data_IF_056050938905
#
_entry.id   IF_056050938905
#
_cell.length_a   1.000
_cell.length_b   1.000
_cell.length_c   1.000
_cell.angle_alpha   90.00
_cell.angle_beta   90.00
_cell.angle_gamma   90.00
#
_symmetry.space_group_name_H-M   'P 1'
#
loop_
_entity.id
_entity.type
_entity.pdbx_description
1 polymer ?
#
# COMPACT_ATOMS: atom_id res chain seq x y z
N UNK A 1 -24.75 -22.00 15.24
CA UNK A 1 -24.05 -22.44 16.44
C UNK A 1 -22.64 -22.91 15.51
N UNK A 2 -21.70 -21.79 15.63
CA UNK A 2 -20.08 -22.08 15.21
C UNK A 2 -19.84 -23.60 16.63
N UNK A 3 -19.45 -25.03 15.90
CA UNK A 3 -18.97 -25.76 16.76
C UNK A 3 -17.47 -25.51 16.90
N UNK A 4 -17.44 -24.88 18.14
CA UNK A 4 -15.59 -25.02 18.08
C UNK A 4 -14.36 -26.20 18.12
N UNK A 5 -13.48 -26.62 17.44
CA UNK A 5 -12.66 -27.36 17.15
C UNK A 5 -11.90 -27.96 18.74
N UNK A 6 -11.76 -29.55 18.50
CA UNK A 6 -10.96 -30.12 19.66
C UNK A 6 -9.72 -28.97 19.68
N UNK A 7 -9.29 -29.48 21.25
CA UNK A 7 -8.06 -28.21 21.43
C UNK A 7 -6.79 -29.02 22.07
N UNK A 8 -5.44 -29.25 21.94
CA UNK A 8 -4.28 -30.44 22.24
C UNK A 8 -3.40 -29.49 22.35
N UNK A 9 -2.62 -29.84 23.13
CA UNK A 9 -1.38 -29.15 23.99
C UNK A 9 -0.19 -29.86 22.51
N UNK A 10 1.05 -28.78 22.11
CA UNK A 10 1.59 -29.03 21.22
C UNK A 10 2.45 -30.47 21.69
N UNK A 11 2.61 -30.44 22.95
CA UNK A 11 3.34 -31.57 23.41
C UNK A 11 2.55 -33.05 23.23
N UNK A 12 1.08 -32.93 23.53
CA UNK A 12 -0.02 -34.49 22.99
C UNK A 12 0.09 -34.31 21.12
N UNK A 13 0.27 -33.84 20.90
CA UNK A 13 0.71 -33.53 18.80
C UNK A 13 2.13 -34.79 18.98
N UNK A 14 3.14 -34.28 19.24
CA UNK A 14 4.42 -34.52 19.37
C UNK A 14 4.44 -36.16 19.51
N UNK A 15 3.90 -36.43 20.88
CA UNK A 15 3.68 -37.85 21.96
C UNK A 15 2.64 -38.93 21.55
N UNK A 16 1.78 -38.12 20.95
CA UNK A 16 0.65 -38.84 21.01
C UNK A 16 -0.38 -38.82 19.10
N UNK A 17 0.56 -38.74 18.04
CA UNK A 17 0.17 -38.31 17.05
C UNK A 17 -0.98 -39.23 16.11
N UNK A 18 -0.59 -40.12 16.60
CA UNK A 18 -2.38 -41.35 16.07
C UNK A 18 -3.59 -40.94 16.80
N UNK A 19 -3.70 -40.67 18.30
CA UNK A 19 -4.75 -39.60 18.60
C UNK A 19 -5.03 -38.53 18.37
N UNK A 20 -4.30 -37.74 17.93
CA UNK A 20 -4.30 -36.46 17.53
C UNK A 20 -5.06 -36.23 16.06
N UNK A 21 -4.42 -37.31 15.35
CA UNK A 21 -5.00 -37.43 13.84
C UNK A 21 -6.70 -37.77 13.77
N UNK A 22 -6.63 -39.07 15.11
CA UNK A 22 -8.19 -39.30 15.36
C UNK A 22 -8.93 -38.13 15.59
N UNK A 23 -8.87 -37.48 16.49
CA UNK A 23 -9.61 -36.13 17.42
C UNK A 23 -9.88 -35.09 16.20
N UNK A 24 -8.68 -34.92 14.90
CA UNK A 24 -9.11 -34.29 13.92
C UNK A 24 -9.97 -34.90 12.90
N UNK A 25 -9.92 -36.08 12.69
CA UNK A 25 -10.84 -36.98 11.82
C UNK A 25 -12.53 -37.11 11.90
N UNK A 26 -12.34 -37.08 13.49
CA UNK A 26 -14.17 -37.14 14.10
C UNK A 26 -14.08 -35.79 14.10
N UNK A 27 -13.25 -34.63 13.90
CA UNK A 27 -14.11 -33.64 14.44
C UNK A 27 -15.19 -33.10 13.57
N UNK A 28 -16.68 -32.81 13.79
CA UNK A 28 -17.35 -31.88 12.86
C UNK A 28 -16.62 -31.21 11.73
N UNK A 29 -15.76 -30.45 12.50
CA UNK A 29 -15.19 -29.22 11.26
C UNK A 29 -13.99 -29.61 10.71
N UNK A 30 -13.17 -31.62 10.57
CA UNK A 30 -11.92 -31.61 10.80
C UNK A 30 -10.83 -30.67 10.79
N UNK A 31 -11.31 -30.23 11.48
CA UNK A 31 -10.04 -29.28 12.40
C UNK A 31 -9.74 -29.18 13.67
N UNK A 32 -8.47 -28.85 14.75
CA UNK A 32 -8.17 -29.23 15.75
C UNK A 32 -7.01 -27.86 15.98
N UNK A 33 -6.83 -27.33 17.29
CA UNK A 33 -6.13 -26.58 17.34
C UNK A 33 -5.41 -26.76 18.49
N UNK A 34 -3.99 -26.54 18.18
CA UNK A 34 -2.89 -27.23 19.14
C UNK A 34 -2.14 -25.92 19.68
N UNK A 35 -2.15 -25.89 21.26
CA UNK A 35 -1.66 -24.72 21.57
C UNK A 35 -0.12 -25.20 21.69
N UNK A 36 0.49 -23.75 21.92
CA UNK A 36 2.15 -23.95 21.77
C UNK A 36 2.59 -23.40 23.30
N UNK A 37 3.82 -23.59 23.68
CA UNK A 37 4.27 -23.04 25.46
C UNK A 37 4.38 -21.40 24.98
N UNK A 38 3.99 -20.54 26.31
CA UNK A 38 4.74 -19.30 26.26
C UNK A 38 3.69 -18.60 25.51
N UNK A 39 4.42 -17.52 24.87
CA UNK A 39 3.88 -16.12 23.85
C UNK A 39 3.65 -16.60 22.69
N UNK A 40 4.29 -18.00 22.11
CA UNK A 40 4.12 -18.58 20.54
C UNK A 40 2.24 -18.85 20.42
N UNK A 41 2.24 -18.27 18.91
CA UNK A 41 1.10 -18.35 18.36
C UNK A 41 0.24 -19.81 18.57
N UNK A 42 -0.95 -19.79 18.67
CA UNK A 42 -1.26 -21.53 18.52
C UNK A 42 -1.11 -22.08 16.76
N UNK A 43 -1.06 -22.96 16.83
CA UNK A 43 -1.10 -23.73 15.25
C UNK A 43 -2.74 -24.02 15.14
N UNK A 44 -3.14 -24.08 14.07
CA UNK A 44 -4.73 -25.00 13.55
C UNK A 44 -4.43 -25.99 12.42
N UNK A 45 -4.55 -27.37 12.84
CA UNK A 45 -4.58 -28.29 11.94
C UNK A 45 -5.68 -28.65 11.58
N UNK A 46 -5.64 -29.04 9.81
CA UNK A 46 -7.08 -28.68 9.24
C UNK A 46 -6.95 -30.24 8.20
N UNK A 47 -7.60 -31.11 8.02
CA UNK A 47 -7.28 -32.11 6.62
C UNK A 47 -6.93 -31.05 5.66
N UNK A 48 -6.39 -31.59 4.20
CA UNK A 48 -5.95 -31.25 3.05
C UNK A 48 -7.43 -31.56 2.23
N UNK A 49 -8.03 -31.68 2.64
CA UNK A 49 -9.77 -32.27 1.64
C UNK A 49 -10.94 -31.62 2.01
N UNK A 50 -10.36 -31.17 3.81
CA UNK A 50 -11.16 -29.80 3.70
C UNK A 50 -11.30 -28.39 3.63
N UNK A 51 -9.26 -27.95 3.35
CA UNK A 51 -8.95 -26.81 2.59
C UNK A 51 -9.61 -26.61 1.20
N UNK A 52 -9.50 -27.99 0.80
CA UNK A 52 -9.87 -28.45 -1.10
C UNK A 52 -11.08 -27.67 -0.85
N UNK A 53 -12.12 -28.74 -0.45
CA UNK A 53 -13.64 -28.06 -0.30
C UNK A 53 -13.99 -26.34 0.13
N UNK A 54 -13.34 -26.25 1.08
CA UNK A 54 -13.45 -24.90 1.57
C UNK A 54 -13.11 -23.65 0.20
N UNK A 55 -11.60 -24.17 -0.18
CA UNK A 55 -11.33 -23.36 -1.31
C UNK A 55 -12.27 -23.27 -2.65
N UNK A 56 -12.80 -24.51 -2.77
CA UNK A 56 -13.52 -24.92 -3.93
C UNK A 56 -15.10 -23.76 -4.15
N UNK A 57 -15.72 -24.00 -3.00
CA UNK A 57 -16.87 -23.01 -2.50
C UNK A 57 -16.26 -21.77 -2.86
N UNK A 58 -15.26 -21.08 -2.22
CA UNK A 58 -14.68 -20.01 -2.56
C UNK A 58 -14.93 -19.13 -3.18
N UNK A 59 -13.94 -19.98 -4.00
CA UNK A 59 -13.27 -19.91 -5.38
C UNK A 59 -14.88 -19.60 -6.65
N UNK A 60 -15.75 -21.00 -6.15
CA UNK A 60 -17.27 -20.75 -7.08
C UNK A 60 -18.10 -19.83 -6.57
N UNK A 61 -17.82 -19.00 -5.63
CA UNK A 61 -18.69 -17.89 -4.85
C UNK A 61 -17.90 -16.68 -5.65
N UNK A 62 -16.79 -16.56 -5.42
CA UNK A 62 -15.88 -15.56 -6.13
C UNK A 62 -16.24 -15.09 -7.35
N UNK A 63 -16.14 -16.30 -8.44
CA UNK A 63 -16.11 -16.47 -9.83
C UNK A 63 -17.72 -15.55 -10.44
N UNK A 64 -18.79 -16.63 -9.70
CA UNK A 64 -20.24 -16.13 -9.78
C UNK A 64 -20.44 -14.82 -9.35
N UNK A 65 -20.12 -14.17 -8.32
CA UNK A 65 -19.52 -12.58 -7.63
C UNK A 65 -19.06 -11.79 -8.98
N UNK A 66 -17.70 -12.25 -9.39
CA UNK A 66 -17.09 -11.44 -10.66
C UNK A 66 -17.82 -11.21 -11.53
N UNK A 67 -18.16 -12.02 -12.11
CA UNK A 67 -19.39 -12.42 -13.16
C UNK A 67 -20.38 -11.56 -13.49
N UNK A 68 -21.17 -11.24 -12.16
CA UNK A 68 -22.28 -10.95 -11.97
C UNK A 68 -22.34 -9.01 -11.66
N UNK A 69 -20.72 -8.66 -11.40
CA UNK A 69 -19.94 -7.41 -11.37
C UNK A 69 -19.70 -6.74 -12.50
N UNK A 70 -19.73 -7.51 -13.19
CA UNK A 70 -19.22 -7.33 -14.66
C UNK A 70 -20.34 -7.27 -16.26
N UNK A 71 -21.06 -8.17 -15.76
CA UNK A 71 -22.17 -8.80 -16.61
C UNK A 71 -23.23 -7.92 -16.34
N UNK A 72 -23.72 -7.17 -15.16
CA UNK A 72 -24.75 -7.05 -14.70
C UNK A 72 -24.77 -5.04 -14.15
N UNK A 73 -24.80 -4.01 -15.07
CA UNK A 73 -24.52 -3.00 -14.63
C UNK A 73 -25.37 -2.30 -13.29
N UNK A 74 -26.52 -2.76 -12.86
CA UNK A 74 -26.71 -2.30 -12.03
C UNK A 74 -26.31 -3.15 -10.53
N UNK A 75 -25.42 -4.13 -10.98
CA UNK A 75 -25.28 -4.81 -9.72
C UNK A 75 -23.78 -3.89 -8.81
N UNK A 76 -23.03 -3.30 -9.56
CA UNK A 76 -22.04 -2.22 -9.63
C UNK A 76 -22.65 -0.92 -9.00
N UNK A 77 -23.77 -0.35 -9.57
CA UNK A 77 -24.70 0.81 -8.26
C UNK A 77 -25.17 -0.02 -6.93
N UNK A 78 -25.62 -1.21 -7.10
CA UNK A 78 -26.08 -2.00 -5.33
C UNK A 78 -24.62 -1.60 -4.67
N UNK A 79 -23.69 -2.24 -5.28
CA UNK A 79 -22.23 -1.98 -4.24
C UNK A 79 -21.96 -0.46 -3.96
N UNK A 80 -22.17 0.53 -4.66
CA UNK A 80 -21.81 1.78 -4.31
C UNK A 80 -22.88 2.64 -2.72
N UNK A 81 -23.94 1.26 -2.59
CA UNK A 81 -24.76 1.96 -2.00
C UNK A 81 -24.50 0.82 -0.43
N UNK A 82 -23.85 -0.43 -0.45
CA UNK A 82 -23.24 -1.58 0.29
C UNK A 82 -21.71 -0.82 0.77
N UNK A 83 -20.50 -0.57 -0.18
CA UNK A 83 -19.25 -0.65 0.29
C UNK A 83 -19.55 0.74 1.58
N UNK A 84 -20.25 1.96 1.43
CA UNK A 84 -19.77 2.74 2.13
C UNK A 84 -20.33 2.11 4.00
N UNK A 85 -20.74 0.89 3.77
CA UNK A 85 -21.19 0.59 5.28
C UNK A 85 -20.46 -0.58 5.76
N UNK A 86 -19.04 -1.27 4.70
CA UNK A 86 -18.44 -2.29 5.43
C UNK A 86 -16.90 -1.65 5.09
N UNK A 87 -16.88 -0.30 4.42
CA UNK A 87 -15.85 0.23 4.17
C UNK A 87 -16.24 1.62 4.36
N UNK A 88 -16.40 1.95 5.59
CA UNK A 88 -16.67 3.49 5.83
C UNK A 88 -16.08 4.78 5.20
N UNK A 89 -14.17 4.40 4.99
CA UNK A 89 -13.60 5.56 4.65
C UNK A 89 -13.70 5.66 3.01
N UNK A 90 -14.43 5.11 2.01
CA UNK A 90 -14.77 5.16 0.79
C UNK A 90 -15.94 6.52 0.66
N UNK A 91 -16.35 6.89 1.98
CA UNK A 91 -17.08 8.12 1.91
C UNK A 91 -16.07 9.34 1.36
N UNK A 92 -14.94 9.46 1.65
CA UNK A 92 -14.33 10.58 1.37
C UNK A 92 -13.83 10.80 -0.28
N UNK A 93 -14.05 9.48 -0.92
CA UNK A 93 -13.91 9.33 -2.09
C UNK A 93 -15.02 10.41 -3.08
N UNK A 94 -14.35 10.79 -4.12
CA UNK A 94 -15.81 11.31 -5.04
C UNK A 94 -16.54 10.46 -5.69
N UNK A 95 -18.02 10.43 -6.06
CA UNK A 95 -18.26 9.45 -7.14
C UNK A 95 -17.82 8.34 -8.04
N UNK A 96 -16.71 9.47 -9.04
CA UNK A 96 -15.97 8.56 -9.68
C UNK A 96 -15.22 8.20 -9.70
N UNK A 97 -14.44 8.42 -8.06
CA UNK A 97 -13.50 7.86 -7.39
C UNK A 97 -14.33 6.30 -6.81
N UNK A 98 -15.14 6.09 -6.18
CA UNK A 98 -16.17 5.37 -5.69
C UNK A 98 -16.09 4.24 -7.13
N UNK A 99 -16.60 4.64 -7.74
CA UNK A 99 -16.87 3.88 -9.06
C UNK A 99 -15.61 3.44 -10.05
N UNK A 100 -14.48 4.26 -9.71
CA UNK A 100 -13.21 3.12 -10.17
C UNK A 100 -13.13 2.46 -9.23
N UNK A 101 -12.47 2.85 -8.31
CA UNK A 101 -12.45 1.69 -6.84
C UNK A 101 -13.44 0.34 -7.29
N UNK A 102 -14.43 0.44 -7.47
CA UNK A 102 -15.66 -0.76 -7.39
C UNK A 102 -15.27 -1.57 -8.56
N UNK A 103 -14.75 -1.06 -9.41
CA UNK A 103 -14.11 -1.58 -11.10
C UNK A 103 -12.79 -2.64 -11.05
N UNK A 104 -12.00 -1.70 -10.51
CA UNK A 104 -10.70 -2.23 -9.94
C UNK A 104 -10.84 -3.04 -8.78
N UNK A 105 -11.24 -2.98 -8.06
CA UNK A 105 -11.26 -4.24 -6.57
C UNK A 105 -12.24 -5.53 -7.31
N UNK A 106 -13.15 -5.51 -8.50
CA UNK A 106 -13.64 -6.36 -8.73
C UNK A 106 -12.23 -6.93 -9.93
N UNK A 107 -11.78 -6.51 -10.82
CA UNK A 107 -10.80 -7.47 -11.77
C UNK A 107 -9.52 -7.53 -10.97
N UNK A 108 -9.29 -6.70 -10.04
CA UNK A 108 -8.16 -8.03 -8.91
C UNK A 108 -8.36 -8.28 -8.41
N UNK A 109 -9.72 -8.56 -8.01
CA UNK A 109 -10.54 -10.15 -7.33
C UNK A 109 -10.68 -11.06 -8.47
N UNK A 110 -11.18 -10.93 -9.69
CA UNK A 110 -10.93 -11.99 -10.20
C UNK A 110 -9.64 -12.47 -10.83
N UNK A 111 -8.60 -11.85 -10.84
CA UNK A 111 -7.32 -11.91 -11.17
C UNK A 111 -6.74 -12.80 -10.40
N UNK A 112 -6.87 -12.26 -9.03
CA UNK A 112 -6.41 -13.04 -7.80
C UNK A 112 -6.74 -14.33 -7.02
N UNK A 113 -7.98 -14.30 -7.77
CA UNK A 113 -8.57 -15.77 -7.56
C UNK A 113 -7.76 -16.73 -8.54
N UNK A 114 -7.58 -16.21 -9.84
CA UNK A 114 -7.08 -17.15 -11.00
C UNK A 114 -5.62 -17.80 -10.19
N UNK A 115 -4.97 -17.12 -9.46
CA UNK A 115 -3.78 -17.23 -9.12
C UNK A 115 -3.98 -17.84 -7.61
N UNK A 116 -4.83 -18.15 -6.67
CA UNK A 116 -5.52 -18.84 -5.56
C UNK A 116 -4.47 -17.76 -4.82
N UNK A 117 -4.41 -16.43 -4.75
CA UNK A 117 -4.20 -15.29 -3.93
C UNK A 117 -4.43 -14.47 -3.89
N UNK A 118 -5.11 -13.90 -2.60
CA UNK A 118 -5.77 -12.97 -2.42
C UNK A 118 -5.16 -11.83 -1.87
N UNK A 119 -3.75 -11.63 -1.43
CA UNK A 119 -2.67 -10.78 -1.43
C UNK A 119 -3.24 -9.49 -2.14
N UNK A 120 -3.31 -8.96 -3.60
CA UNK A 120 -3.27 -8.52 -4.31
C UNK A 120 -4.50 -7.39 -3.99
N UNK A 121 -5.82 -8.33 -3.16
CA UNK A 121 -7.40 -7.48 -3.37
C UNK A 121 -6.60 -6.49 -1.92
N UNK A 122 -6.27 -7.42 -0.88
CA UNK A 122 -6.08 -6.86 0.37
C UNK A 122 -5.03 -5.36 -0.17
N UNK A 123 -4.06 -5.30 -1.09
CA UNK A 123 -3.19 -4.48 -1.71
C UNK A 123 -3.88 -3.12 -2.15
N UNK A 124 -4.71 -3.97 -3.19
CA UNK A 124 -5.79 -2.83 -3.36
C UNK A 124 -6.62 -1.80 -2.55
N UNK A 125 -6.79 -2.10 -1.47
CA UNK A 125 -7.72 -1.88 -0.76
C UNK A 125 -7.03 -1.11 0.10
N UNK A 126 -5.92 -1.05 0.43
CA UNK A 126 -4.63 -0.36 1.42
C UNK A 126 -4.50 1.09 0.67
N UNK A 127 -4.35 0.25 -1.00
CA UNK A 127 -3.99 2.09 -1.33
C UNK A 127 -4.84 2.81 -1.80
N UNK A 128 -6.34 2.05 -2.13
CA UNK A 128 -7.12 3.25 -2.23
C UNK A 128 -7.93 4.11 -0.48
N UNK A 129 -7.64 2.72 0.79
CA UNK A 129 -7.59 3.68 1.89
C UNK A 129 -6.77 5.14 1.85
N UNK A 130 -5.59 4.62 1.80
CA UNK A 130 -4.65 5.92 1.32
C UNK A 130 -4.82 6.97 1.10
N UNK A 131 -5.01 6.72 -0.49
CA UNK A 131 -5.93 7.61 -1.44
C UNK A 131 -6.85 8.29 -0.67
N UNK A 132 -8.11 7.88 0.09
CA UNK A 132 -8.85 8.38 0.82
C UNK A 132 -8.58 9.00 1.64
N UNK A 133 -7.68 8.81 2.65
CA UNK A 133 -7.05 9.67 4.12
C UNK A 133 -6.13 10.86 3.42
N UNK A 134 -5.86 11.03 2.29
CA UNK A 134 -5.28 11.95 1.42
C UNK A 134 -6.88 13.13 0.93
N UNK A 135 -7.79 12.39 0.43
CA UNK A 135 -8.90 13.29 0.22
C UNK A 135 -9.63 13.60 1.60
N UNK A 136 -9.28 12.98 2.39
CA UNK A 136 -9.80 13.85 3.71
C UNK A 136 -9.34 14.79 4.58
N UNK A 137 -8.24 15.36 3.78
CA UNK A 137 -7.37 16.60 4.42
C UNK A 137 -7.41 17.57 3.18
N UNK A 138 -8.06 18.19 3.12
CA UNK A 138 -8.27 19.61 2.21
C UNK A 138 -6.56 20.43 2.24
N UNK A 139 -6.14 20.63 2.89
CA UNK A 139 -4.47 21.28 2.67
C UNK A 139 -3.14 20.06 2.23
N UNK A 140 -3.68 18.99 2.53
CA UNK A 140 -2.68 18.11 1.93
C UNK A 140 -2.99 17.89 0.49
N UNK A 141 -4.64 17.72 0.01
CA UNK A 141 -4.98 17.48 -1.35
C UNK A 141 -4.48 18.98 -2.26
N UNK A 142 -4.26 20.00 -1.22
CA UNK A 142 -4.09 21.43 -2.11
C UNK A 142 -2.80 21.27 -2.24
N UNK A 143 -1.71 20.58 -1.60
CA UNK A 143 -0.31 20.20 -1.58
C UNK A 143 0.03 19.75 -2.84
N UNK A 144 -0.86 18.60 -2.76
CA UNK A 144 -0.41 17.71 -3.64
C UNK A 144 -0.54 17.45 -5.14
N UNK A 145 -1.64 18.59 -5.21
CA UNK A 145 -2.62 18.92 -6.46
C UNK A 145 -1.54 20.64 -7.25
N UNK A 146 -0.98 21.11 -5.89
CA UNK A 146 -0.61 22.22 -6.52
C UNK A 146 0.56 21.91 -8.12
N UNK A 147 0.65 22.87 -9.21
CA UNK A 147 1.70 23.09 -9.59
C UNK A 147 2.57 23.98 -9.49
N UNK A 148 3.72 23.38 -9.48
CA UNK A 148 4.78 24.50 -9.39
C UNK A 148 5.79 24.33 -10.79
N UNK A 149 5.90 25.96 -11.42
CA UNK A 149 6.58 25.91 -12.41
C UNK A 149 8.30 26.19 -11.47
N UNK A 150 9.36 25.78 -12.11
CA UNK A 150 10.84 26.00 -12.06
C UNK A 150 11.26 26.56 -10.49
N UNK A 151 11.46 25.61 -9.82
CA UNK A 151 12.50 25.43 -8.59
C UNK A 151 13.79 25.45 -9.56
N UNK A 152 14.44 26.72 -10.17
CA UNK A 152 15.82 26.81 -10.91
C UNK A 152 16.19 24.76 -10.98
N UNK A 153 15.86 24.86 -12.72
CA UNK A 153 16.92 23.35 -13.55
C UNK A 153 18.20 23.63 -12.89
N UNK A 154 18.19 22.32 -11.81
CA UNK A 154 19.80 22.58 -11.31
C UNK A 154 20.01 21.42 -12.67
N UNK A 155 21.48 22.12 -12.92
CA UNK A 155 22.61 21.74 -14.07
C UNK A 155 22.81 20.05 -14.09
N UNK A 156 22.39 19.54 -15.24
CA UNK A 156 23.05 18.39 -14.87
C UNK A 156 24.63 17.76 -14.51
N UNK A 157 24.43 16.84 -13.45
CA UNK A 157 25.35 16.45 -12.68
C UNK A 157 26.64 16.34 -13.40
N UNK A 158 27.82 17.20 -13.23
CA UNK A 158 29.17 18.11 -14.64
C UNK A 158 29.00 19.30 -15.09
N UNK A 159 27.79 19.84 -14.89
CA UNK A 159 28.19 21.36 -15.41
C UNK A 159 28.03 22.18 -14.41
N UNK A 160 29.34 22.84 -13.77
CA UNK A 160 29.36 23.53 -12.97
C UNK A 160 28.82 24.94 -13.21
N UNK A 161 27.62 25.25 -13.31
CA UNK A 161 26.45 26.84 -13.18
C UNK A 161 25.85 26.50 -11.95
N UNK A 162 26.32 26.81 -10.78
CA UNK A 162 24.64 27.34 -9.81
C UNK A 162 25.22 26.46 -8.15
N UNK A 163 25.75 27.26 -7.82
CA UNK A 163 26.23 26.83 -6.15
C UNK A 163 27.11 25.89 -6.06
N UNK A 164 28.53 25.90 -6.36
CA UNK A 164 29.83 25.45 -5.94
C UNK A 164 29.89 24.85 -4.38
N UNK A 165 30.04 23.34 -4.40
CA UNK A 165 30.76 23.17 -2.69
C UNK A 165 31.19 24.04 -1.45
N UNK A 166 30.97 24.57 -0.61
CA UNK A 166 31.75 25.42 0.11
C UNK A 166 32.18 24.62 1.40
N UNK A 167 33.57 25.79 2.26
CA UNK A 167 34.16 24.70 3.24
C UNK A 167 32.89 24.30 4.58
N UNK A 168 32.86 23.14 4.75
CA UNK A 168 31.99 22.50 5.54
C UNK A 168 30.69 22.10 5.52
N UNK A 169 30.62 22.16 3.95
CA UNK A 169 29.31 21.07 3.08
C UNK A 169 30.07 19.83 3.57
N UNK A 170 28.40 18.89 3.67
CA UNK A 170 28.40 17.56 3.33
C UNK A 170 29.43 17.17 2.08
N UNK A 171 30.22 16.59 1.77
CA UNK A 171 30.88 15.72 0.38
C UNK A 171 29.19 15.11 -0.03
N UNK A 172 28.56 15.62 -0.93
CA UNK A 172 27.49 14.66 -1.64
C UNK A 172 27.73 13.51 -1.83
N UNK A 173 27.52 12.04 -1.95
CA UNK A 173 27.55 10.79 -2.40
C UNK A 173 27.69 10.79 -4.11
N UNK A 174 28.83 10.33 -4.78
CA UNK A 174 29.29 10.98 -6.00
C UNK A 174 28.02 10.28 -6.78
N UNK A 175 27.37 10.84 -7.87
CA UNK A 175 25.87 9.71 -8.92
C UNK A 175 27.01 8.97 -9.60
N UNK A 176 26.29 7.58 -8.97
CA UNK A 176 26.26 6.40 -9.71
C UNK A 176 25.14 6.02 -11.10
N UNK A 177 25.97 5.78 -11.90
CA UNK A 177 25.20 5.07 -13.00
C UNK A 177 23.28 5.44 -12.88
N UNK A 178 23.17 4.69 -13.11
CA UNK A 178 21.45 4.40 -13.32
C UNK A 178 20.73 4.77 -11.75
N UNK A 179 21.42 5.66 -10.87
CA UNK A 179 20.40 6.22 -9.84
C UNK A 179 19.51 7.46 -9.95
N UNK A 180 18.42 7.33 -9.21
CA UNK A 180 17.37 8.54 -9.61
C UNK A 180 18.06 9.72 -8.85
N UNK A 181 18.12 10.83 -9.90
CA UNK A 181 17.81 12.55 -9.06
C UNK A 181 16.74 12.39 -7.89
N UNK A 182 16.75 12.82 -7.12
CA UNK A 182 15.79 13.37 -5.54
C UNK A 182 15.79 15.02 -5.33
N UNK A 183 14.65 15.25 -5.46
CA UNK A 183 14.86 16.84 -5.40
C UNK A 183 13.63 17.44 -4.66
N UNK A 184 13.30 17.93 -3.80
CA UNK A 184 11.90 19.32 -3.33
C UNK A 184 11.29 19.42 -4.39
N UNK A 185 9.96 19.44 -4.23
CA UNK A 185 9.04 20.42 -5.26
C UNK A 185 8.85 21.32 -4.69
N UNK A 186 8.67 21.64 -3.49
CA UNK A 186 7.77 22.75 -2.39
C UNK A 186 8.91 22.72 -0.75
N UNK A 187 8.61 23.85 -1.23
CA UNK A 187 9.24 24.14 0.72
C UNK A 187 8.75 23.61 1.72
N UNK A 188 7.51 23.14 2.19
CA UNK A 188 6.40 22.69 2.44
C UNK A 188 7.60 21.04 2.95
N UNK A 189 7.78 20.13 1.33
CA UNK A 189 8.56 18.92 2.01
C UNK A 189 9.98 19.58 2.36
N UNK A 190 10.54 20.67 1.93
CA UNK A 190 11.70 20.99 2.58
C UNK A 190 11.72 20.50 4.46
N UNK A 191 10.95 21.63 4.91
CA UNK A 191 10.23 21.33 6.28
C UNK A 191 10.04 19.89 6.90
N UNK A 192 8.79 19.43 6.09
CA UNK A 192 8.55 18.29 6.46
C UNK A 192 9.63 16.48 6.25
N UNK A 193 10.33 17.23 6.01
CA UNK A 193 11.93 16.09 5.45
C UNK A 193 12.71 16.51 6.62
N UNK A 194 13.27 17.66 6.99
CA UNK A 194 13.60 18.07 8.03
C UNK A 194 13.05 17.24 9.54
N UNK A 195 11.61 17.38 9.59
CA UNK A 195 10.99 16.70 10.77
C UNK A 195 11.08 15.47 11.28
N UNK A 196 10.88 14.70 9.79
CA UNK A 196 11.18 13.17 9.96
C UNK A 196 12.72 12.45 10.02
N UNK A 197 13.43 13.66 9.76
CA UNK A 197 15.00 13.25 9.77
C UNK A 197 15.11 13.17 11.37
N UNK A 198 14.42 14.05 12.04
CA UNK A 198 14.65 14.48 13.68
C UNK A 198 14.12 13.68 14.38
N UNK A 199 13.11 12.53 13.70
CA UNK A 199 12.31 11.48 14.28
C UNK A 199 12.70 10.11 14.04
N UNK A 200 12.47 10.11 13.14
CA UNK A 200 13.24 8.56 12.33
C UNK A 200 14.25 8.48 11.06
N UNK A 201 15.10 9.28 11.43
CA UNK A 201 16.02 9.16 10.50
C UNK A 201 16.40 8.50 9.73
N UNK A 202 16.77 6.66 10.53
CA UNK A 202 16.72 5.60 9.86
C UNK A 202 15.70 5.11 8.85
N UNK A 203 14.98 5.22 9.05
CA UNK A 203 13.34 5.23 8.16
C UNK A 203 13.19 5.91 7.27
N UNK A 204 13.47 7.19 7.32
CA UNK A 204 13.69 8.05 6.34
C UNK A 204 14.95 8.12 5.13
N UNK A 205 15.83 7.40 5.48
CA UNK A 205 17.37 6.82 4.89
C UNK A 205 16.87 5.83 4.36
N UNK A 206 15.74 4.53 4.54
CA UNK A 206 15.12 3.53 4.33
C UNK A 206 14.71 4.48 2.66
N UNK A 207 14.12 5.10 3.07
CA UNK A 207 12.83 5.88 1.85
C UNK A 207 13.47 6.32 0.87
N UNK A 208 14.16 7.11 1.24
CA UNK A 208 15.66 8.14 0.08
C UNK A 208 16.31 6.89 -0.72
N UNK A 209 16.81 6.05 -0.20
CA UNK A 209 17.61 4.81 -0.90
C UNK A 209 16.53 4.14 -1.41
N UNK A 210 15.33 3.82 -1.54
CA UNK A 210 13.84 3.26 -2.17
C UNK A 210 13.79 4.30 -3.42
N UNK A 211 13.88 5.60 -2.95
CA UNK A 211 13.34 6.34 -4.33
C UNK A 211 14.82 6.89 -5.18
N UNK A 212 15.77 6.68 -4.35
CA UNK A 212 16.92 6.62 -5.08
C UNK A 212 17.28 5.19 -6.15
N UNK A 213 17.32 4.42 -6.46
CA UNK A 213 17.30 3.05 -6.37
C UNK A 213 16.25 2.51 -7.19
N UNK A 214 15.00 2.60 -6.70
CA UNK A 214 13.81 1.92 -7.37
C UNK A 214 12.29 2.47 -7.07
N UNK A 215 11.81 3.97 -7.63
CA UNK A 215 11.20 4.78 -6.97
C UNK A 215 9.67 4.60 -7.46
N UNK A 216 9.49 3.34 -8.52
CA UNK A 216 8.13 2.99 -9.70
C UNK A 216 7.83 1.86 -9.31
N UNK A 217 7.12 1.37 -10.27
CA UNK A 217 6.74 -0.29 -10.18
C UNK A 217 8.20 -0.94 -10.58
N UNK A 218 8.17 -2.25 -9.87
CA UNK A 218 9.61 -2.92 -9.69
C UNK A 218 9.00 -3.92 -8.96
N UNK A 219 10.38 -5.02 -8.89
CA UNK A 219 10.33 -6.19 -7.44
C UNK A 219 9.57 -5.87 -6.26
N UNK A 220 8.56 -6.83 -5.94
CA UNK A 220 7.72 -5.99 -4.43
C UNK A 220 7.27 -5.11 -4.55
N UNK A 221 6.89 -4.28 -5.68
CA UNK A 221 5.51 -2.89 -5.97
C UNK A 221 4.75 -3.40 -6.71
N UNK A 222 3.49 -2.47 -6.50
CA UNK A 222 3.13 -2.01 -5.34
C UNK A 222 3.32 -2.74 -4.35
N UNK A 223 3.12 -2.21 -2.62
CA UNK A 223 3.13 -2.84 -1.46
C UNK A 223 2.44 -2.18 -0.72
N UNK A 224 2.03 -2.26 0.38
CA UNK A 224 1.24 -1.58 1.49
C UNK A 224 2.31 -0.05 2.23
N UNK A 225 3.51 -0.14 1.95
CA UNK A 225 4.20 1.25 2.38
C UNK A 225 4.65 2.00 1.13
N UNK A 226 4.06 1.34 -0.33
CA UNK A 226 5.21 1.85 -1.06
C UNK A 226 3.93 1.56 -2.40
N UNK A 227 3.34 2.55 -2.70
CA UNK A 227 2.48 2.45 -4.18
C UNK A 227 1.90 4.07 -4.78
N UNK A 228 1.36 3.69 -5.75
CA UNK A 228 0.68 5.06 -6.62
C UNK A 228 -0.75 4.98 -5.66
N UNK A 229 -0.96 6.92 -5.77
CA UNK A 229 -2.25 7.08 -5.14
C UNK A 229 -3.25 6.95 -6.53
N UNK A 230 -4.79 6.67 -6.14
CA UNK A 230 -5.38 6.29 -7.61
C UNK A 230 -6.54 7.37 -8.12
N UNK A 231 -7.19 7.70 -8.30
CA UNK A 231 -7.87 8.46 -9.44
C UNK A 231 -7.30 10.26 -9.58
N UNK A 232 -8.11 11.21 -9.30
CA UNK A 232 -7.55 12.15 -8.95
C UNK A 232 -6.12 12.84 -8.58
N UNK A 233 -5.52 12.42 -7.36
CA UNK A 233 -4.46 11.88 -6.43
C UNK A 233 -3.73 11.05 -7.65
N UNK A 234 -4.10 10.10 -8.48
CA UNK A 234 -3.11 9.08 -9.28
C UNK A 234 -1.82 10.09 -9.98
N UNK A 235 -2.07 11.39 -10.07
CA UNK A 235 -1.25 12.28 -10.99
C UNK A 235 -1.15 13.50 -10.54
N UNK A 236 -0.06 14.16 -10.35
CA UNK A 236 0.39 15.39 -9.88
C UNK A 236 0.57 16.12 -10.82
N UNK A 237 0.75 17.66 -11.16
CA UNK A 237 1.56 18.18 -12.41
C UNK A 237 2.72 19.34 -11.90
N UNK A 238 3.74 18.52 -12.96
CA UNK A 238 4.89 19.46 -12.92
C UNK A 238 4.74 20.04 -14.11
N UNK A 239 5.59 21.36 -14.62
CA UNK A 239 6.26 22.20 -15.79
C UNK A 239 4.33 21.81 -16.61
N UNK A 240 3.53 22.23 -16.51
CA UNK A 240 2.54 21.46 -17.12
C UNK A 240 2.50 19.99 -17.23
N UNK A 241 3.14 19.03 -17.23
CA UNK A 241 3.39 17.39 -17.47
C UNK A 241 2.78 16.69 -16.19
N UNK A 242 1.44 16.28 -16.92
CA UNK A 242 0.97 15.26 -15.40
C UNK A 242 2.23 13.84 -15.70
N UNK A 243 2.42 13.95 -13.93
CA UNK A 243 3.31 12.74 -13.34
C UNK A 243 2.96 11.85 -12.70
N UNK A 244 3.19 10.41 -12.56
CA UNK A 244 2.63 9.34 -11.52
C UNK A 244 2.97 9.97 -10.51
N UNK A 245 1.97 10.12 -9.48
CA UNK A 245 2.17 10.77 -7.54
C UNK A 245 2.42 9.53 -7.21
N UNK A 246 2.94 9.19 -6.20
CA UNK A 246 3.45 8.00 -5.21
C UNK A 246 3.50 8.20 -3.80
N UNK A 247 3.22 7.49 -3.20
CA UNK A 247 3.42 7.56 -2.15
C UNK A 247 4.32 6.68 -1.27
N UNK A 248 5.08 6.64 -0.04
CA UNK A 248 6.04 6.00 0.82
C UNK A 248 5.74 6.21 2.37
N UNK A 249 5.50 5.31 2.54
CA UNK A 249 5.05 4.78 4.27
C UNK A 249 6.58 4.73 4.71
N UNK A 250 7.09 5.86 5.54
CA UNK A 250 7.98 5.98 6.62
C UNK A 250 8.21 5.40 8.32
N UNK A 251 7.11 5.97 8.43
CA UNK A 251 6.31 5.35 10.04
C UNK A 251 4.95 5.03 9.96
N UNK A 252 4.37 4.17 11.09
CA UNK A 252 3.45 4.19 11.08
C UNK A 252 2.17 5.18 10.83
N UNK A 253 2.77 6.58 10.86
CA UNK A 253 1.74 7.68 10.88
C UNK A 253 2.80 8.69 9.84
N UNK A 254 3.76 8.35 9.33
CA UNK A 254 4.95 9.40 8.66
C UNK A 254 5.31 9.12 7.27
N UNK A 255 4.80 10.00 6.16
CA UNK A 255 4.87 9.78 4.91
C UNK A 255 5.56 10.50 3.96
N UNK A 256 5.78 10.22 2.98
CA UNK A 256 6.31 10.79 1.78
C UNK A 256 5.55 10.76 0.72
N UNK A 257 5.02 11.88 -0.32
CA UNK A 257 4.47 11.78 -1.39
C UNK A 257 5.57 12.51 -2.75
N UNK A 258 5.38 12.18 -3.84
CA UNK A 258 6.85 12.22 -4.54
C UNK A 258 5.60 12.19 -6.03
N UNK A 259 6.22 12.79 -7.18
CA UNK A 259 6.07 12.54 -8.44
C UNK A 259 7.08 12.10 -9.22
N UNK A 260 7.02 11.04 -9.74
CA UNK A 260 8.25 10.21 -10.59
C UNK A 260 7.92 10.71 -12.27
N UNK A 261 9.07 11.47 -12.82
CA UNK A 261 9.53 11.70 -13.61
C UNK A 261 10.28 10.76 -14.39
N UNK A 262 9.61 9.99 -15.00
CA UNK A 262 10.92 8.44 -15.68
C UNK A 262 11.75 8.95 -17.00
N UNK A 263 10.97 10.74 -17.66
CA UNK A 263 11.50 10.61 -18.52
C UNK A 263 12.95 11.55 -18.23
N UNK A 264 12.74 12.67 -17.29
CA UNK A 264 14.41 12.93 -16.69
C UNK A 264 14.76 12.51 -15.50
N UNK A 265 14.20 10.89 -15.26
CA UNK A 265 14.91 10.03 -14.55
C UNK A 265 14.93 10.73 -12.81
N UNK A 266 13.94 11.49 -12.37
CA UNK A 266 13.78 12.01 -11.02
C UNK A 266 12.85 12.03 -10.48
N UNK A 267 13.15 11.94 -9.11
CA UNK A 267 11.70 11.83 -8.31
C UNK A 267 11.89 13.51 -7.81
N UNK A 268 10.14 13.98 -7.30
CA UNK A 268 10.12 15.16 -7.23
C UNK A 268 9.48 14.96 -5.98
N UNK A 269 10.07 15.11 -5.17
CA UNK A 269 9.13 15.16 -3.24
C UNK A 269 8.33 16.35 -3.06
N UNK A 270 6.64 16.13 -3.30
CA UNK A 270 6.20 16.89 -2.72
C UNK A 270 5.38 17.38 -1.83
N UNK A 271 5.85 16.16 -0.52
CA UNK A 271 5.37 16.29 0.56
C UNK A 271 5.93 15.52 1.49
N UNK A 272 6.71 15.77 2.27
CA UNK A 272 6.99 14.75 3.89
C UNK A 272 6.19 15.14 5.30
N UNK A 273 6.14 13.98 5.67
CA UNK A 273 5.67 14.49 7.07
C UNK A 273 5.08 13.87 8.00
N UNK A 274 5.35 13.50 9.10
CA UNK A 274 5.10 12.97 10.79
C UNK A 274 3.77 11.96 11.08
N UNK A 275 2.63 12.61 10.16
CA UNK A 275 1.44 12.53 10.29
C UNK A 275 0.35 13.39 9.27
N UNK A 276 -0.58 13.23 9.00
CA UNK A 276 -1.37 14.02 8.81
C UNK A 276 -1.68 15.64 8.52
N UNK A 277 -1.47 16.72 7.91
CA UNK A 277 -1.57 18.29 9.01
C UNK A 277 -2.53 17.96 10.28
N UNK A 278 -1.71 18.22 11.36
CA UNK A 278 -2.89 18.48 12.37
C UNK A 278 -4.12 20.01 11.86
N UNK A 279 -5.22 19.35 11.46
CA UNK A 279 -5.76 20.90 10.82
C UNK A 279 -5.81 21.81 12.82
N UNK A 280 -4.84 23.00 12.13
CA UNK A 280 -4.74 24.12 13.33
C UNK A 280 -5.85 24.07 14.44
N UNK A 281 -5.68 24.21 15.33
CA UNK A 281 -6.81 24.55 16.60
C UNK A 281 -7.68 25.96 16.15
#
# INVERSE_FOLDING_TARGET
MTTSPPEINFSELSNKPVEAVRKLSESPTRSLVVHRRGEDEDLMLITASRVAEEREVVSFTTKVFAILMQTVPEARGLMATVLPKVLPWVRFLSEEGLRTFIVELFDVLEAAESLDNLAPVIQLITEWQHTAEVLADPELVAILQQDSEDLDEIPEPGSTEGMGFQEGDQVPPPAVGAEWEIRFKTDEAVNGWQDLENQAASNLREAWETMRNDPGHGPGKPNHRHHRLHNVLSTGVRDHRGLPQWQIEVTSNGRIWYLLDEERHTVWVTHAGIGHPKATE
#
